data_IF_175424936576
#
_entry.id   IF_175424936576
#
_cell.length_a   1.000
_cell.length_b   1.000
_cell.length_c   1.000
_cell.angle_alpha   90.00
_cell.angle_beta   90.00
_cell.angle_gamma   90.00
#
_symmetry.space_group_name_H-M   'P 1'
#
loop_
_entity.id
_entity.type
_entity.pdbx_description
1 polymer ?
#
# COMPACT_ATOMS: atom_id res chain seq x y z
N UNK A 1 14.04 -37.41 16.77
CA UNK A 1 13.91 -36.94 15.79
C UNK A 1 12.45 -37.39 14.98
N UNK A 2 11.86 -36.22 15.06
CA UNK A 2 10.23 -36.47 15.04
C UNK A 2 9.73 -35.76 14.19
N UNK A 3 9.45 -36.24 12.54
CA UNK A 3 8.48 -34.93 11.68
C UNK A 3 7.11 -35.58 11.90
N UNK A 4 6.51 -34.63 12.21
CA UNK A 4 5.07 -34.03 12.39
C UNK A 4 4.26 -34.03 10.78
N UNK A 5 3.94 -34.70 9.77
CA UNK A 5 2.94 -34.23 8.75
C UNK A 5 1.86 -34.12 9.56
N UNK A 6 1.37 -32.80 9.47
CA UNK A 6 0.17 -32.48 9.39
C UNK A 6 -0.44 -32.36 8.24
N UNK A 7 -1.76 -32.36 7.69
CA UNK A 7 -2.74 -32.22 6.73
C UNK A 7 -2.48 -30.73 6.57
N UNK A 8 -1.69 -30.36 4.84
CA UNK A 8 -2.28 -29.32 4.88
C UNK A 8 -3.26 -28.93 3.91
N UNK A 9 -4.40 -28.14 5.23
CA UNK A 9 -5.51 -27.74 4.64
C UNK A 9 -5.32 -27.02 3.31
N UNK A 10 -5.72 -27.41 1.94
CA UNK A 10 -6.03 -26.80 0.70
C UNK A 10 -6.73 -25.26 0.96
N UNK A 11 -5.61 -24.44 1.41
CA UNK A 11 -6.66 -22.69 1.38
C UNK A 11 -7.05 -22.43 0.43
N UNK A 12 -6.99 -23.00 -0.46
CA UNK A 12 -8.07 -22.54 -1.56
C UNK A 12 -9.66 -22.62 -0.89
N UNK A 13 -10.29 -23.53 -0.45
CA UNK A 13 -11.26 -23.68 -0.45
C UNK A 13 -11.87 -22.97 1.21
N UNK A 14 -10.71 -22.86 2.29
CA UNK A 14 -11.00 -22.25 3.30
C UNK A 14 -11.21 -20.58 3.20
N UNK A 15 -10.41 -19.98 1.86
CA UNK A 15 -10.08 -18.92 1.48
C UNK A 15 -11.57 -18.28 1.26
N UNK A 16 -12.61 -19.12 0.47
CA UNK A 16 -13.79 -18.77 0.03
C UNK A 16 -14.83 -18.41 1.12
N UNK A 17 -14.36 -19.30 1.98
CA UNK A 17 -15.28 -19.47 3.13
C UNK A 17 -14.99 -18.22 3.92
N UNK A 18 -13.92 -17.65 4.21
CA UNK A 18 -13.62 -16.52 5.28
C UNK A 18 -13.96 -14.89 4.33
N UNK A 19 -13.97 -15.20 3.53
CA UNK A 19 -14.58 -13.73 2.35
C UNK A 19 -16.01 -14.00 2.63
N UNK A 20 -16.49 -14.87 2.50
CA UNK A 20 -18.19 -15.16 2.92
C UNK A 20 -18.40 -14.60 4.27
N UNK A 21 -17.73 -15.28 5.01
CA UNK A 21 -18.09 -15.09 6.66
C UNK A 21 -17.58 -13.52 7.56
N UNK A 22 -16.60 -12.77 6.77
CA UNK A 22 -16.02 -11.40 6.42
C UNK A 22 -17.18 -10.46 5.77
N UNK A 23 -17.91 -10.51 4.98
CA UNK A 23 -18.95 -10.38 3.86
C UNK A 23 -20.04 -10.16 4.89
N UNK A 24 -20.36 -11.47 5.50
CA UNK A 24 -21.86 -11.25 6.21
C UNK A 24 -21.74 -10.71 7.05
N UNK A 25 -20.48 -10.82 8.19
CA UNK A 25 -20.16 -10.29 9.29
C UNK A 25 -20.54 -8.57 9.00
N UNK A 26 -19.79 -8.53 8.20
CA UNK A 26 -19.39 -6.57 7.95
C UNK A 26 -21.01 -6.31 7.43
N UNK A 27 -22.14 -6.67 6.65
CA UNK A 27 -22.87 -6.51 6.79
C UNK A 27 -24.37 -6.61 8.03
N UNK A 28 -23.96 -7.57 8.68
CA UNK A 28 -24.66 -7.57 10.04
C UNK A 28 -24.00 -6.97 11.25
N UNK A 29 -23.06 -6.00 11.11
CA UNK A 29 -22.41 -5.56 12.38
C UNK A 29 -23.30 -4.21 12.40
N UNK A 30 -23.41 -4.21 13.86
CA UNK A 30 -24.14 -2.96 14.61
C UNK A 30 -23.48 -2.05 14.14
N UNK A 31 -24.58 -0.65 14.51
CA UNK A 31 -24.40 0.92 14.25
C UNK A 31 -22.98 0.74 15.16
N UNK A 32 -21.72 1.83 15.04
CA UNK A 32 -20.18 1.73 15.60
C UNK A 32 -21.02 2.72 16.75
N UNK A 33 -20.38 2.04 17.73
CA UNK A 33 -20.87 2.74 19.34
C UNK A 33 -19.69 3.19 19.72
N UNK A 34 -19.84 4.43 20.19
CA UNK A 34 -18.69 5.37 20.98
C UNK A 34 -18.92 5.11 22.34
N UNK A 35 -17.66 4.87 22.81
CA UNK A 35 -17.91 4.69 24.70
C UNK A 35 -17.04 6.17 25.30
N UNK A 36 -17.59 7.02 25.69
CA UNK A 36 -16.69 7.64 26.45
C UNK A 36 -16.65 7.55 27.50
N UNK A 37 -15.08 7.66 27.56
CA UNK A 37 -13.66 7.24 28.99
C UNK A 37 -14.10 7.95 29.95
N UNK A 38 -14.16 9.74 29.24
CA UNK A 38 -14.00 10.57 30.11
C UNK A 38 -14.38 12.06 29.63
N UNK A 39 -13.85 13.24 29.97
CA UNK A 39 -14.82 14.30 29.52
C UNK A 39 -13.70 15.37 28.09
N UNK A 40 -12.32 14.53 28.30
CA UNK A 40 -11.79 14.75 27.02
C UNK A 40 -12.14 13.90 25.86
N UNK A 41 -12.51 13.41 24.70
CA UNK A 41 -13.00 13.66 23.63
C UNK A 41 -11.67 12.14 22.74
N UNK A 42 -10.72 12.64 23.30
CA UNK A 42 -9.82 12.23 22.81
C UNK A 42 -9.48 10.85 23.30
N UNK A 43 -9.94 10.47 25.07
CA UNK A 43 -9.84 9.45 25.44
C UNK A 43 -11.01 8.50 24.99
N UNK A 44 -11.75 8.42 24.01
CA UNK A 44 -13.32 7.94 24.36
C UNK A 44 -12.42 6.80 23.11
N UNK A 45 -13.39 5.46 23.45
CA UNK A 45 -13.02 4.59 22.74
C UNK A 45 -14.40 4.24 21.38
N UNK A 46 -13.63 4.07 20.41
CA UNK A 46 -14.90 3.56 19.16
C UNK A 46 -14.49 2.66 18.48
N UNK A 47 -15.24 2.01 18.20
CA UNK A 47 -15.21 0.96 16.90
C UNK A 47 -15.65 0.55 15.80
N UNK A 48 -15.46 2.77 15.72
CA UNK A 48 -15.24 3.00 14.00
C UNK A 48 -14.17 2.81 13.96
N UNK A 49 -13.77 3.04 12.46
CA UNK A 49 -12.55 3.40 11.75
C UNK A 49 -11.75 4.74 12.16
N UNK A 50 -10.97 4.55 12.11
CA UNK A 50 -10.22 6.12 12.68
C UNK A 50 -10.68 6.83 11.43
N UNK A 51 -11.03 8.28 12.37
CA UNK A 51 -11.19 9.34 11.66
C UNK A 51 -10.83 9.83 10.11
N UNK A 52 -9.58 9.33 10.45
CA UNK A 52 -8.52 10.18 9.53
C UNK A 52 -8.07 8.93 8.34
N UNK A 53 -8.70 8.08 8.61
CA UNK A 53 -8.55 6.66 7.10
C UNK A 53 -8.08 7.48 5.62
N UNK A 54 -6.94 7.45 5.53
CA UNK A 54 -6.47 7.62 4.43
C UNK A 54 -6.01 6.68 3.46
N UNK A 55 -6.37 6.92 1.86
CA UNK A 55 -5.77 5.78 0.66
C UNK A 55 -4.69 5.06 0.57
N UNK A 56 -4.50 4.30 1.37
CA UNK A 56 -3.16 3.15 1.36
C UNK A 56 -2.84 3.10 2.86
N UNK A 57 -4.38 2.93 3.71
CA UNK A 57 -3.71 2.59 5.23
C UNK A 57 -4.55 1.21 5.08
N UNK A 58 -3.84 0.34 5.63
CA UNK A 58 -4.05 -1.18 6.06
C UNK A 58 -4.74 -1.58 7.52
N UNK A 59 -5.58 -2.32 7.11
CA UNK A 59 -6.23 -2.73 8.76
C UNK A 59 -6.13 -4.39 8.59
N UNK A 60 -5.53 -4.82 9.44
CA UNK A 60 -5.61 -6.20 10.19
C UNK A 60 -6.84 -6.66 10.97
N UNK A 61 -7.67 -7.20 10.53
CA UNK A 61 -9.22 -8.08 10.69
C UNK A 61 -8.30 -9.61 11.09
N UNK A 62 -8.60 -9.40 12.27
CA UNK A 62 -8.67 -10.85 12.92
C UNK A 62 -9.85 -11.77 13.09
N UNK A 63 -10.31 -12.91 12.77
CA UNK A 63 -11.34 -13.46 13.06
C UNK A 63 -10.95 -15.21 13.52
N UNK A 64 -10.95 -15.42 14.65
CA UNK A 64 -11.36 -16.60 15.19
C UNK A 64 -12.30 -17.33 14.74
N UNK A 65 -11.90 -18.78 15.12
CA UNK A 65 -13.53 -19.42 15.05
C UNK A 65 -14.22 -19.42 15.94
N UNK A 66 -13.87 -19.03 17.01
CA UNK A 66 -15.02 -18.35 18.80
C UNK A 66 -15.48 -16.92 18.17
N UNK A 67 -15.42 -16.61 17.32
CA UNK A 67 -15.62 -15.42 16.64
C UNK A 67 -16.75 -15.45 15.39
N UNK A 68 -17.00 -16.11 15.11
CA UNK A 68 -18.21 -16.56 14.73
C UNK A 68 -19.35 -16.70 14.55
N UNK A 69 -19.93 -15.93 15.91
CA UNK A 69 -20.99 -15.64 16.68
C UNK A 69 -21.50 -13.63 15.77
N UNK A 70 -22.64 -14.16 15.64
CA UNK A 70 -23.07 -12.68 14.84
C UNK A 70 -23.14 -11.67 15.79
N UNK A 71 -22.57 -11.90 17.48
CA UNK A 71 -22.93 -10.68 18.24
C UNK A 71 -21.73 -9.75 18.71
N UNK A 72 -20.31 -10.31 18.06
CA UNK A 72 -19.23 -9.93 18.74
C UNK A 72 -18.74 -8.81 17.72
N UNK A 73 -18.43 -7.73 17.92
CA UNK A 73 -17.81 -7.05 17.00
C UNK A 73 -16.39 -6.86 16.41
N UNK A 74 -16.35 -6.81 15.18
CA UNK A 74 -15.06 -7.03 14.03
C UNK A 74 -13.87 -5.77 14.84
N UNK A 75 -12.78 -5.91 15.49
CA UNK A 75 -12.10 -5.48 15.71
C UNK A 75 -11.14 -4.95 14.73
N UNK A 76 -10.71 -3.65 14.15
CA UNK A 76 -9.64 -3.02 13.43
C UNK A 76 -8.73 -2.53 14.19
N UNK A 77 -7.30 -3.20 13.26
CA UNK A 77 -6.20 -3.22 14.05
C UNK A 77 -5.65 -2.50 13.20
N UNK A 78 -5.23 -1.13 12.75
CA UNK A 78 -4.52 -0.06 11.94
C UNK A 78 -2.72 -0.91 11.71
N UNK A 79 -2.73 -1.45 10.98
CA UNK A 79 -1.37 -1.99 10.77
C UNK A 79 -0.05 -0.13 10.39
N UNK A 80 0.17 -0.03 11.67
CA UNK A 80 1.46 0.93 11.56
C UNK A 80 2.75 0.32 10.68
N UNK A 81 2.98 -0.47 10.47
CA UNK A 81 4.17 -1.21 9.54
C UNK A 81 3.68 -0.48 8.31
N UNK A 82 2.85 0.11 7.70
CA UNK A 82 2.45 0.24 6.76
C UNK A 82 3.39 1.27 6.22
N UNK A 83 4.44 1.81 5.58
CA UNK A 83 4.47 3.40 4.80
C UNK A 83 3.30 4.20 4.62
N UNK A 84 2.92 4.94 4.86
CA UNK A 84 1.92 5.28 4.47
C UNK A 84 2.67 5.58 3.09
N UNK A 85 1.55 5.50 1.74
CA UNK A 85 1.82 6.16 0.26
C UNK A 85 1.50 6.67 0.34
N UNK A 86 2.67 8.15 0.67
CA UNK A 86 2.16 9.65 0.29
C UNK A 86 3.33 10.10 1.50
N UNK A 87 4.18 9.81 2.79
CA UNK A 87 5.24 10.07 3.20
C UNK A 87 6.32 10.16 2.83
N UNK A 88 6.53 10.97 1.43
CA UNK A 88 7.94 11.07 1.04
C UNK A 88 8.62 11.57 2.23
N UNK A 89 9.76 10.33 2.37
CA UNK A 89 10.61 10.51 3.12
C UNK A 89 11.47 12.00 2.48
N UNK A 90 11.57 12.80 3.94
CA UNK A 90 11.80 14.32 3.58
C UNK A 90 12.90 14.64 2.51
N UNK A 91 13.60 13.69 2.00
CA UNK A 91 14.63 13.89 1.25
C UNK A 91 14.39 12.88 0.01
N UNK A 92 13.38 12.38 -0.19
CA UNK A 92 13.37 11.49 -1.85
C UNK A 92 13.65 12.53 -2.71
N UNK A 93 14.55 11.84 -3.76
CA UNK A 93 14.67 12.41 -4.92
C UNK A 93 14.49 11.56 -6.20
N UNK A 94 14.23 11.97 -7.40
CA UNK A 94 13.78 11.37 -8.52
C UNK A 94 15.34 11.40 -9.39
N UNK A 95 15.66 10.36 -10.19
CA UNK A 95 16.87 10.48 -11.01
C UNK A 95 15.88 9.83 -12.26
N UNK A 96 16.08 10.57 -13.79
CA UNK A 96 16.09 10.02 -14.72
C UNK A 96 17.15 9.15 -15.51
N UNK A 97 17.19 8.09 -16.07
CA UNK A 97 18.38 7.47 -16.56
C UNK A 97 17.84 6.78 -17.69
N UNK A 98 18.68 6.29 -18.92
CA UNK A 98 18.56 6.06 -19.93
C UNK A 98 19.72 5.68 -21.20
N UNK A 99 19.58 4.96 -22.46
CA UNK A 99 20.91 5.37 -23.19
C UNK A 99 21.94 6.75 -23.46
N UNK A 100 20.41 7.79 -23.25
CA UNK A 100 21.07 8.75 -23.44
C UNK A 100 22.13 9.68 -22.72
N UNK A 101 22.10 9.21 -20.83
CA UNK A 101 23.16 9.51 -20.29
C UNK A 101 23.88 8.55 -19.86
N UNK A 102 24.00 7.51 -20.69
CA UNK A 102 24.90 5.91 -20.80
C UNK A 102 23.95 5.78 -19.18
N UNK A 103 22.98 5.73 -18.76
CA UNK A 103 22.48 4.55 -17.90
C UNK A 103 22.57 5.22 -16.00
N UNK A 104 23.43 6.21 -16.42
CA UNK A 104 23.52 6.91 -15.06
C UNK A 104 23.03 7.48 -14.74
N UNK A 105 22.61 8.15 -13.26
CA UNK A 105 21.20 8.62 -12.49
C UNK A 105 21.77 10.12 -13.41
N UNK A 106 20.12 11.12 -13.71
CA UNK A 106 20.20 12.23 -14.02
C UNK A 106 19.39 12.67 -12.85
N UNK A 107 19.46 14.14 -11.76
CA UNK A 107 18.25 14.20 -11.03
C UNK A 107 17.53 15.61 -11.71
N UNK A 108 16.61 15.22 -11.33
CA UNK A 108 14.91 15.78 -11.34
C UNK A 108 15.43 17.07 -10.59
N UNK A 109 14.71 18.38 -11.21
CA UNK A 109 14.63 19.46 -10.45
C UNK A 109 12.83 19.50 -10.05
N UNK A 110 13.10 19.41 -8.54
CA UNK A 110 11.36 19.56 -7.98
C UNK A 110 10.96 21.03 -8.12
N UNK A 111 10.00 21.26 -9.25
CA UNK A 111 9.69 22.75 -9.49
C UNK A 111 8.26 23.44 -8.30
N UNK A 112 7.76 22.50 -8.04
CA UNK A 112 6.76 22.51 -7.15
C UNK A 112 6.55 21.00 -5.89
N UNK A 113 6.00 21.32 -5.01
CA UNK A 113 6.08 20.01 -4.21
C UNK A 113 4.80 19.11 -4.53
N UNK A 114 5.90 17.92 -4.84
CA UNK A 114 4.95 16.62 -5.07
C UNK A 114 5.33 16.58 -7.01
N UNK A 115 5.94 17.80 -7.22
CA UNK A 115 6.47 17.43 -8.64
C UNK A 115 7.80 17.65 -9.07
N UNK A 116 8.04 16.65 -10.21
CA UNK A 116 9.76 16.76 -10.46
C UNK A 116 9.54 16.85 -11.71
N UNK A 117 10.72 17.34 -12.07
CA UNK A 117 10.73 17.98 -13.95
C UNK A 117 12.46 17.64 -14.60
N UNK A 118 12.23 17.03 -15.65
CA UNK A 118 13.95 17.00 -16.30
C UNK A 118 13.04 17.47 -17.85
N UNK A 119 14.53 17.80 -18.63
CA UNK A 119 14.46 18.46 -19.98
C UNK A 119 15.28 17.40 -20.86
N UNK A 120 15.13 16.62 -21.30
CA UNK A 120 16.10 15.72 -22.15
C UNK A 120 15.62 15.95 -23.58
N UNK A 121 16.59 15.72 -24.45
CA UNK A 121 16.81 15.83 -25.44
C UNK A 121 16.52 14.89 -26.47
N UNK A 122 15.31 14.45 -27.21
CA UNK A 122 14.88 13.14 -28.20
C UNK A 122 15.29 12.97 -29.42
N UNK A 123 15.89 11.85 -29.48
CA UNK A 123 16.91 11.55 -30.91
C UNK A 123 16.12 12.11 -32.10
N UNK A 124 16.58 12.33 -33.24
CA UNK A 124 15.65 12.40 -34.16
C UNK A 124 14.95 11.24 -34.51
N UNK A 125 15.45 10.16 -34.12
CA UNK A 125 14.58 8.64 -34.37
C UNK A 125 13.30 9.07 -33.94
N UNK A 126 12.86 9.71 -32.90
CA UNK A 126 11.93 10.11 -32.14
C UNK A 126 11.39 9.09 -30.86
N UNK A 127 12.39 8.40 -30.89
CA UNK A 127 12.06 7.45 -29.69
C UNK A 127 13.46 7.51 -28.65
N UNK A 128 13.03 7.41 -27.44
CA UNK A 128 13.95 7.75 -26.39
C UNK A 128 13.46 6.81 -25.25
N UNK A 129 14.19 5.69 -24.89
CA UNK A 129 13.96 4.46 -23.62
C UNK A 129 14.46 5.73 -22.35
N UNK A 130 13.86 5.40 -21.51
CA UNK A 130 14.70 5.61 -20.09
C UNK A 130 13.38 5.22 -19.16
N UNK A 131 14.14 5.43 -17.85
CA UNK A 131 13.20 4.92 -16.37
C UNK A 131 13.60 5.98 -15.32
N UNK A 132 12.46 6.53 -14.31
CA UNK A 132 12.70 6.97 -13.50
C UNK A 132 13.10 6.37 -12.07
N UNK A 133 13.98 6.23 -11.34
CA UNK A 133 14.64 6.30 -10.34
C UNK A 133 13.86 7.03 -9.10
N UNK A 134 13.35 6.08 -7.79
CA UNK A 134 13.60 7.02 -6.44
C UNK A 134 14.81 6.44 -5.88
N UNK A 135 15.12 7.42 -5.52
CA UNK A 135 16.30 8.10 -4.22
C UNK A 135 17.55 6.77 -5.35
N UNK A 136 18.36 7.22 -6.91
CA UNK A 136 18.64 6.59 -7.90
C UNK A 136 18.94 5.07 -7.28
N UNK A 137 18.08 4.16 -6.52
CA UNK A 137 17.90 2.94 -6.34
C UNK A 137 17.03 2.21 -7.36
N UNK A 138 18.29 1.14 -7.98
CA UNK A 138 17.34 -0.16 -9.38
C UNK A 138 16.21 -0.66 -8.76
N UNK A 139 15.96 -1.20 -7.73
CA UNK A 139 15.05 -1.53 -7.28
C UNK A 139 13.56 -0.60 -6.91
N UNK A 140 13.67 0.44 -7.08
CA UNK A 140 12.76 1.53 -6.54
C UNK A 140 12.37 2.20 -7.97
N UNK A 141 11.89 1.62 -9.32
CA UNK A 141 11.80 2.33 -10.46
C UNK A 141 10.61 2.87 -10.36
N UNK A 142 9.61 4.04 -10.60
CA UNK A 142 8.67 4.23 -10.63
C UNK A 142 7.97 4.24 -11.69
N UNK A 143 8.68 4.49 -12.92
CA UNK A 143 8.60 3.99 -14.19
C UNK A 143 9.31 4.34 -15.36
N UNK A 144 9.29 4.19 -17.05
CA UNK A 144 8.43 2.75 -17.06
C UNK A 144 9.02 1.53 -16.94
N UNK A 145 8.75 0.62 -15.97
CA UNK A 145 9.34 -0.70 -15.54
C UNK A 145 9.40 -1.80 -16.53
N UNK A 146 9.41 -1.36 -17.80
CA UNK A 146 9.88 -2.35 -19.33
C UNK A 146 9.63 -1.57 -20.38
N UNK A 147 10.80 -2.36 -21.04
CA UNK A 147 10.69 -1.83 -22.58
C UNK A 147 9.83 -2.20 -22.83
N UNK A 148 9.05 -0.86 -24.25
CA UNK A 148 7.84 -0.56 -24.62
C UNK A 148 6.88 -0.61 -23.98
N UNK A 149 6.73 -0.02 -22.86
CA UNK A 149 6.23 0.11 -21.18
C UNK A 149 4.66 0.90 -21.82
N UNK A 150 3.45 0.14 -22.51
CA UNK A 150 2.15 1.45 -22.61
C UNK A 150 1.46 2.11 -21.35
N UNK A 151 2.16 1.70 -20.34
CA UNK A 151 1.30 2.09 -18.59
C UNK A 151 2.69 3.55 -18.33
N UNK A 152 2.02 4.34 -17.82
CA UNK A 152 2.61 5.81 -17.51
C UNK A 152 3.44 5.51 -16.21
N UNK A 153 3.04 4.42 -15.53
CA UNK A 153 3.45 4.18 -13.82
C UNK A 153 3.88 2.82 -14.06
N UNK A 154 4.39 2.15 -12.98
CA UNK A 154 4.76 1.32 -12.34
C UNK A 154 4.32 0.85 -11.19
N UNK A 155 4.25 -0.50 -10.45
CA UNK A 155 3.57 -0.60 -8.87
C UNK A 155 4.75 0.34 -8.22
N UNK A 156 3.88 1.05 -7.49
CA UNK A 156 4.58 1.86 -6.39
C UNK A 156 4.77 1.00 -5.43
N UNK A 157 5.76 0.82 -4.69
CA UNK A 157 5.79 -0.34 -3.56
C UNK A 157 5.85 0.35 -2.17
#
# INVERSE_FOLDING_TARGET
HAVFWGDSYDSSAVQADIIKVFSCKLRNTAAPEVRPMGMNPDEWDSDMWDADVQPGDRYHVTLHKDDLAFDKPIKWIKDESVERVGEVEGNAFYEITGPFNGWAGERMVSAVEGHWAVTVDVPEAGELEFQILQNGQQDRVLGPGSTRCTRKTGPIF
#
